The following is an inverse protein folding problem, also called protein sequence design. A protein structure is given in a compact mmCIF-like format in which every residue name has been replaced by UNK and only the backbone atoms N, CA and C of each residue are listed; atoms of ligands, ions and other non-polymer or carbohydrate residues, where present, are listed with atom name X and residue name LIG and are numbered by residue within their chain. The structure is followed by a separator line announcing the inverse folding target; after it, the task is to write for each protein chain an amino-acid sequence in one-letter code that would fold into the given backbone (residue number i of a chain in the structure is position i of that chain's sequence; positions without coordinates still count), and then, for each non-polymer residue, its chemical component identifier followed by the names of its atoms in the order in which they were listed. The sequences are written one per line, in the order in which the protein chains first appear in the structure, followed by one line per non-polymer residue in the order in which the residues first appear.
data_IF_916631453329
#
_entry.id   IF_916631453329
#
_cell.length_a   1.000
_cell.length_b   1.000
_cell.length_c   1.000
_cell.angle_alpha   90.00
_cell.angle_beta   90.00
_cell.angle_gamma   90.00
#
_symmetry.space_group_name_H-M   'P 1'
#
loop_
_entity.id
_entity.type
_entity.pdbx_description
1 polymer ?
#
# COMPACT_ATOMS: atom_id res chain seq x y z
N UNK A 1 -8.52 20.29 20.14
CA UNK A 1 -9.14 21.15 18.97
C UNK A 1 -9.40 20.22 17.85
N UNK A 2 -10.69 19.61 18.40
CA UNK A 2 -10.90 18.94 17.01
C UNK A 2 -11.27 19.16 15.54
N UNK A 3 -10.15 18.82 14.80
CA UNK A 3 -10.39 19.48 13.40
C UNK A 3 -11.90 19.03 12.48
N UNK A 4 -12.27 19.83 12.49
CA UNK A 4 -13.60 19.68 11.63
C UNK A 4 -13.60 19.19 10.09
N UNK A 5 -12.90 17.90 9.43
CA UNK A 5 -12.93 18.26 7.94
C UNK A 5 -14.58 18.07 7.14
N UNK A 6 -14.29 18.23 6.64
CA UNK A 6 -15.51 18.50 5.44
C UNK A 6 -16.01 16.99 4.83
N UNK A 7 -17.05 16.32 4.42
CA UNK A 7 -17.14 15.34 3.98
C UNK A 7 -16.65 14.49 2.98
N UNK A 8 -16.20 15.77 1.75
CA UNK A 8 -15.21 15.24 0.85
C UNK A 8 -14.01 15.43 1.50
N UNK A 9 -13.11 15.92 2.19
CA UNK A 9 -12.11 15.69 2.92
C UNK A 9 -11.91 14.24 4.14
N UNK A 10 -12.79 13.97 4.40
CA UNK A 10 -13.02 12.39 4.97
C UNK A 10 -12.59 11.45 4.26
N UNK A 11 -13.66 11.79 3.04
CA UNK A 11 -13.69 10.66 2.18
C UNK A 11 -12.15 10.13 1.13
N UNK A 12 -11.86 11.60 0.83
CA UNK A 12 -10.15 11.85 0.57
C UNK A 12 -8.98 11.21 1.06
N UNK A 13 -9.47 11.42 2.45
CA UNK A 13 -8.59 10.86 3.20
C UNK A 13 -8.83 8.88 3.24
N UNK A 14 -9.90 8.53 3.48
CA UNK A 14 -10.58 7.70 3.44
C UNK A 14 -9.59 6.60 2.02
N UNK A 15 -9.81 7.34 1.18
CA UNK A 15 -9.44 6.53 0.08
C UNK A 15 -7.62 6.52 -0.33
N UNK A 16 -7.36 7.79 0.21
CA UNK A 16 -6.01 7.49 0.32
C UNK A 16 -5.28 6.66 1.25
N UNK A 17 -5.74 6.46 2.85
CA UNK A 17 -5.06 5.10 3.12
C UNK A 17 -5.86 3.92 2.46
N UNK A 18 -6.55 3.71 2.15
CA UNK A 18 -6.99 2.53 1.70
C UNK A 18 -6.18 1.84 0.52
N UNK A 19 -5.53 3.04 -0.42
CA UNK A 19 -5.04 3.17 -1.87
C UNK A 19 -3.63 2.47 -1.31
N UNK A 20 -2.80 3.47 -0.32
CA UNK A 20 -1.59 3.21 0.20
C UNK A 20 -1.22 1.84 1.37
N UNK A 21 -2.51 1.44 1.82
CA UNK A 21 -2.46 -0.01 2.39
C UNK A 21 -2.23 -0.94 1.41
N UNK A 22 -2.64 -0.28 0.42
CA UNK A 22 -2.79 -1.78 -0.60
C UNK A 22 -1.07 -2.09 -1.54
N UNK A 23 -0.66 -0.84 -1.41
CA UNK A 23 0.93 -0.63 -2.04
C UNK A 23 0.84 0.22 -3.10
N UNK A 24 -0.26 1.19 -3.26
CA UNK A 24 -0.27 2.23 -4.31
C UNK A 24 0.78 3.37 -3.84
N UNK A 25 1.44 3.65 -4.79
CA UNK A 25 2.51 5.21 -4.31
C UNK A 25 1.90 5.85 -3.61
N UNK A 26 2.47 6.96 -2.86
CA UNK A 26 1.88 8.01 -1.90
C UNK A 26 0.98 8.77 -2.97
N UNK A 27 1.69 9.19 -3.96
CA UNK A 27 1.36 10.41 -5.01
C UNK A 27 0.59 10.16 -5.87
N UNK A 28 0.53 9.10 -6.67
CA UNK A 28 -0.32 8.36 -7.16
C UNK A 28 -2.06 8.63 -6.27
N UNK A 29 -1.75 7.84 -5.03
CA UNK A 29 -2.96 7.04 -4.16
C UNK A 29 -3.38 8.90 -3.42
N UNK A 30 -2.64 10.21 -3.24
CA UNK A 30 -3.23 11.35 -2.72
C UNK A 30 -4.10 12.24 -4.37
N UNK A 31 -3.48 11.79 -5.42
CA UNK A 31 -4.04 12.15 -6.72
C UNK A 31 -5.36 11.63 -7.13
N UNK A 32 -5.95 10.68 -7.07
CA UNK A 32 -6.88 9.74 -7.13
C UNK A 32 -8.24 9.77 -6.42
N UNK A 33 -7.56 9.85 -4.58
CA UNK A 33 -8.06 9.85 -3.69
C UNK A 33 -9.02 11.17 -3.91
N UNK A 34 -8.23 12.51 -4.44
CA UNK A 34 -8.86 13.31 -4.53
C UNK A 34 -10.19 13.50 -5.85
N UNK A 35 -9.79 12.80 -6.70
CA UNK A 35 -10.37 12.79 -8.20
C UNK A 35 -11.82 11.79 -7.53
N UNK A 36 -11.55 10.89 -6.58
CA UNK A 36 -12.67 9.94 -6.64
C UNK A 36 -13.34 10.64 -5.25
N UNK A 37 -12.57 11.54 -4.64
CA UNK A 37 -13.60 12.46 -3.40
C UNK A 37 -14.55 13.58 -3.92
N UNK A 38 -14.03 14.23 -5.12
CA UNK A 38 -14.80 14.89 -5.89
C UNK A 38 -16.12 14.81 -6.51
N UNK A 39 -16.16 12.97 -6.59
CA UNK A 39 -16.95 12.60 -7.30
C UNK A 39 -17.58 13.09 -8.76
N UNK A 40 -16.31 13.21 -9.55
CA UNK A 40 -16.34 14.24 -11.15
C UNK A 40 -16.60 12.90 -12.11
N UNK A 41 -17.91 12.87 -12.94
CA UNK A 41 -17.69 12.19 -13.79
C UNK A 41 -16.87 11.78 -14.53
N UNK A 42 -16.45 10.54 -15.02
CA UNK A 42 -15.25 10.35 -16.06
C UNK A 42 -15.50 11.09 -17.48
N UNK A 43 -16.39 11.41 -18.02
CA UNK A 43 -16.82 12.54 -19.12
C UNK A 43 -15.99 14.13 -18.43
N UNK A 44 -15.95 14.58 -17.50
CA UNK A 44 -15.32 15.78 -17.18
C UNK A 44 -13.96 15.39 -17.08
N UNK A 45 -13.24 13.62 -16.63
CA UNK A 45 -11.62 14.25 -16.32
C UNK A 45 -11.30 14.01 -17.47
N UNK A 46 -9.82 14.71 -17.48
CA UNK A 46 -8.70 14.16 -18.50
C UNK A 46 -8.08 12.87 -18.74
N UNK A 47 -7.99 12.61 -20.02
CA UNK A 47 -7.64 11.28 -20.48
C UNK A 47 -6.77 10.34 -19.49
N UNK A 48 -5.52 11.59 -19.38
CA UNK A 48 -4.80 10.95 -18.00
C UNK A 48 -4.80 10.84 -17.03
N UNK A 49 -6.26 11.81 -15.96
CA UNK A 49 -6.88 11.48 -15.12
C UNK A 49 -7.51 10.04 -14.95
N UNK A 50 -8.35 10.05 -16.11
CA UNK A 50 -9.23 8.89 -16.62
C UNK A 50 -8.10 7.09 -16.35
N UNK A 51 -7.29 7.21 -17.33
CA UNK A 51 -6.11 6.16 -17.27
C UNK A 51 -5.73 6.05 -15.63
N UNK A 52 -5.03 7.32 -14.97
CA UNK A 52 -4.31 7.01 -13.47
C UNK A 52 -5.47 6.17 -12.87
N UNK A 53 -6.50 6.66 -12.45
CA UNK A 53 -7.73 6.26 -11.88
C UNK A 53 -7.34 4.75 -11.88
N UNK A 54 -8.14 4.11 -13.12
CA UNK A 54 -8.01 3.12 -13.88
C UNK A 54 -7.41 1.85 -13.36
N UNK A 55 -5.63 2.86 -13.96
CA UNK A 55 -4.32 1.79 -13.46
C UNK A 55 -4.46 1.43 -11.77
N UNK A 56 -5.07 2.74 -11.28
CA UNK A 56 -4.83 2.88 -9.71
C UNK A 56 -6.02 1.83 -8.80
N UNK A 57 -6.81 1.93 -9.39
CA UNK A 57 -8.29 0.87 -9.29
C UNK A 57 -8.17 -0.38 -9.70
N UNK A 58 -7.38 -0.42 -10.62
CA UNK A 58 -7.48 -2.28 -11.13
C UNK A 58 -6.26 -3.03 -9.73
N UNK A 59 -5.15 -2.01 -10.20
CA UNK A 59 -3.96 -2.41 -8.54
C UNK A 59 -4.72 -2.72 -7.26
N UNK A 60 -5.60 -2.03 -7.23
CA UNK A 60 -5.73 -2.36 -5.85
C UNK A 60 -7.23 -3.24 -5.85
N UNK A 61 -8.03 -3.44 -6.81
CA UNK A 61 -8.92 -4.37 -6.69
C UNK A 61 -8.01 -6.25 -6.98
N UNK A 62 -6.87 -5.86 -7.68
CA UNK A 62 -6.48 -7.11 -7.92
C UNK A 62 -5.12 -7.49 -6.57
N UNK A 63 -4.88 -6.64 -5.84
CA UNK A 63 -4.42 -6.87 -4.55
C UNK A 63 -5.35 -7.24 -3.62
N UNK A 64 -6.64 -6.68 -3.18
CA UNK A 64 -7.67 -6.96 -2.43
C UNK A 64 -8.04 -8.36 -2.82
N UNK A 65 -8.33 -9.12 -4.16
CA UNK A 65 -8.96 -9.90 -4.39
C UNK A 65 -7.93 -11.24 -4.01
N UNK A 66 -6.44 -10.81 -4.14
CA UNK A 66 -5.37 -11.61 -3.56
C UNK A 66 -5.49 -11.97 -1.80
N UNK A 67 -6.15 -10.79 -1.10
CA UNK A 67 -5.81 -10.92 -0.02
C UNK A 67 -7.14 -12.08 0.59
N UNK A 68 -8.29 -11.76 -0.41
CA UNK A 68 -9.28 -12.26 0.09
C UNK A 68 -9.08 -13.69 -0.18
N UNK A 69 -8.79 -13.87 -1.55
CA UNK A 69 -8.28 -15.67 -1.47
C UNK A 69 -7.43 -16.04 -0.94
N UNK A 70 -6.51 -15.22 -0.13
CA UNK A 70 -5.43 -15.66 0.95
C UNK A 70 -5.94 -16.11 2.04
N UNK A 71 -7.02 -15.63 2.55
CA UNK A 71 -7.60 -15.28 3.97
C UNK A 71 -9.02 -16.97 3.69
N UNK A 72 -8.97 -16.82 2.55
CA UNK A 72 -9.92 -18.22 2.93
C UNK A 72 -8.98 -19.38 2.75
N UNK A 73 -7.58 -19.86 1.61
CA UNK A 73 -6.66 -20.96 2.30
C UNK A 73 -6.54 -20.59 3.53
N UNK A 74 -5.87 -19.41 4.55
CA UNK A 74 -5.88 -19.35 6.09
C UNK A 74 -6.31 -20.01 6.24
N UNK A 75 -7.93 -19.81 6.22
CA UNK A 75 -8.90 -20.70 7.36
C UNK A 75 -8.87 -21.73 6.87
N UNK A 76 -8.82 -22.35 6.00
CA UNK A 76 -8.77 -23.83 5.56
C UNK A 76 -7.72 -24.84 6.21
N UNK A 77 -6.42 -23.97 6.82
CA UNK A 77 -5.62 -24.15 7.34
C UNK A 77 -5.53 -24.34 9.03
N UNK A 78 -6.81 -23.72 9.66
CA UNK A 78 -6.78 -23.69 10.96
C UNK A 78 -6.34 -22.51 11.42
N UNK A 79 -4.97 -21.78 11.06
CA UNK A 79 -4.86 -20.73 11.16
C UNK A 79 -5.08 -19.25 11.10
N UNK A 80 -6.06 -18.49 12.62
CA UNK A 80 -6.26 -18.07 12.23
C UNK A 80 -5.42 -16.46 11.90
N UNK A 81 -6.21 -15.81 11.13
CA UNK A 81 -5.17 -14.07 10.72
C UNK A 81 -5.43 -13.13 11.76
N UNK A 82 -6.26 -13.57 12.76
CA UNK A 82 -6.64 -12.39 13.58
C UNK A 82 -5.22 -12.81 14.54
N UNK A 83 -4.59 -13.62 14.27
CA UNK A 83 -2.97 -13.47 15.44
C UNK A 83 -1.47 -12.44 14.42
N UNK A 84 -1.69 -12.87 13.08
CA UNK A 84 -0.90 -12.22 12.12
C UNK A 84 -1.35 -10.45 11.88
N UNK A 85 -0.97 -9.69 12.90
CA UNK A 85 -0.68 -8.58 12.25
C UNK A 85 -0.23 -8.22 10.94
N UNK A 86 -0.71 -6.89 10.43
CA UNK A 86 -0.65 -6.39 9.08
C UNK A 86 0.76 -6.00 9.06
N UNK A 87 1.73 -5.89 10.19
CA UNK A 87 3.01 -5.91 10.59
C UNK A 87 4.21 -6.70 10.03
N UNK A 88 3.68 -7.99 10.51
CA UNK A 88 4.16 -8.88 9.98
C UNK A 88 4.30 -9.43 8.30
N UNK A 89 3.20 -9.09 7.63
CA UNK A 89 3.38 -9.32 6.75
C UNK A 89 4.21 -8.20 6.01
N UNK A 90 4.07 -7.14 6.36
CA UNK A 90 5.06 -6.13 5.58
C UNK A 90 6.70 -6.58 6.10
N UNK A 91 7.13 -6.86 7.38
CA UNK A 91 8.15 -7.25 7.59
C UNK A 91 9.10 -8.34 6.84
N UNK A 92 7.99 -9.27 6.10
CA UNK A 92 8.25 -10.76 5.51
C UNK A 92 8.31 -9.66 3.97
N UNK A 93 7.52 -8.74 3.60
CA UNK A 93 7.89 -8.48 2.15
C UNK A 93 9.29 -7.08 1.94
N UNK A 94 9.88 -6.47 3.12
CA UNK A 94 10.80 -5.63 2.95
C UNK A 94 12.10 -7.03 3.50
N UNK A 95 12.69 -7.67 2.68
CA UNK A 95 13.96 -8.41 2.96
C UNK A 95 14.52 -7.42 2.51
N UNK A 96 15.77 -6.50 2.55
CA UNK A 96 17.02 -6.40 1.98
C UNK A 96 17.31 -7.26 1.58
N UNK A 97 17.45 -6.96 -0.05
CA UNK A 97 18.34 -7.79 -0.61
C UNK A 97 20.31 -7.71 -0.20
N UNK A 98 20.78 -9.20 0.35
CA UNK A 98 21.67 -8.51 0.89
C UNK A 98 23.24 -8.06 0.26
N UNK A 99 23.47 -6.99 0.29
CA UNK A 99 24.83 -6.42 0.28
C UNK A 99 26.23 -7.04 1.23
N UNK A 100 26.24 -8.64 0.95
CA UNK A 100 27.59 -8.80 1.24
C UNK A 100 28.72 -7.34 1.12
N UNK A 101 29.08 -6.65 2.16
CA UNK A 101 30.65 -6.86 1.73
C UNK A 101 30.92 -6.64 3.59
N UNK A 102 32.02 -7.64 3.89
CA UNK A 102 33.05 -8.66 4.39
C UNK A 102 33.16 -7.28 6.00
N UNK A 103 32.87 -8.17 6.97
CA UNK A 103 33.88 -7.85 8.13
C UNK A 103 34.97 -9.38 8.10
N UNK A 104 36.26 -8.94 8.14
CA UNK A 104 36.82 -9.53 9.49
C UNK A 104 38.35 -8.75 9.38
N UNK A 105 38.51 -8.24 10.38
CA UNK A 105 39.92 -8.10 10.63
C UNK A 105 41.15 -8.40 10.72
N UNK A 106 42.43 -8.24 10.72
CA UNK A 106 43.49 -8.86 11.45
C UNK A 106 44.75 -7.64 11.26
N UNK A 107 44.95 -6.84 12.54
CA UNK A 107 46.34 -6.27 12.72
C UNK A 107 47.40 -7.18 12.44
N UNK A 108 48.82 -6.89 12.45
CA UNK A 108 49.57 -7.16 13.07
C UNK A 108 50.99 -6.52 12.72
N UNK A 109 52.17 -6.23 13.47
CA UNK A 109 52.76 -5.20 13.56
C UNK A 109 54.41 -5.41 12.47
N UNK A 110 55.32 -4.22 12.67
CA UNK A 110 56.76 -4.28 11.95
C UNK A 110 56.84 -3.64 11.06
N UNK A 111 57.67 -2.38 11.10
CA UNK A 111 59.19 -2.47 11.97
C UNK A 111 59.26 -0.37 12.49
#
# INVERSE_FOLDING_TARGET
MEEQFSPTQKQEQSYRAELVKWGIELEKAIQVARILALNIPNENLSASEVELVEEVCKKWFEKRKQWEQFKQVMAQYGTSLEQLSWEDYQTATQRPEKDSTATSDSDEKGQ
#
